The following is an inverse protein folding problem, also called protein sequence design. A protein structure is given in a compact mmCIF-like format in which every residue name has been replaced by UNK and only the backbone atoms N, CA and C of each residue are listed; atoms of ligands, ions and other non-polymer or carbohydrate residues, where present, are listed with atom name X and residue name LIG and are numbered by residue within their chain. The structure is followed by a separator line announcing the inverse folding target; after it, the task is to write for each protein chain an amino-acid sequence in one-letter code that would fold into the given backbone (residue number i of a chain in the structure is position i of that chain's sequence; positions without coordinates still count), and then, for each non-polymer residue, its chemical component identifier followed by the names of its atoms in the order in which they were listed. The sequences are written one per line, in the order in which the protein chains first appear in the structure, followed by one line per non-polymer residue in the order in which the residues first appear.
data_IF_644400795200
#
_entry.id   IF_644400795200
#
_cell.length_a   1.000
_cell.length_b   1.000
_cell.length_c   1.000
_cell.angle_alpha   90.00
_cell.angle_beta   90.00
_cell.angle_gamma   90.00
#
_symmetry.space_group_name_H-M   'P 1'
#
loop_
_entity.id
_entity.type
_entity.pdbx_description
1 polymer ?
#
# COMPACT_ATOMS: atom_id res chain seq x y z
N UNK A 1 25.16 -51.45 5.80
CA UNK A 1 25.44 -49.98 6.18
C UNK A 1 23.60 -49.70 5.81
N UNK A 2 22.75 -50.28 7.26
CA UNK A 2 22.49 -49.01 8.43
C UNK A 2 22.55 -48.01 8.32
N UNK A 3 21.63 -47.14 8.42
CA UNK A 3 20.90 -47.18 9.68
C UNK A 3 19.56 -45.90 9.64
N UNK A 4 18.53 -46.48 9.83
CA UNK A 4 16.97 -46.12 10.56
C UNK A 4 17.42 -45.79 12.17
N UNK A 5 16.71 -44.36 12.37
CA UNK A 5 16.20 -43.85 13.69
C UNK A 5 14.76 -43.43 13.26
N UNK A 6 14.15 -43.94 13.83
CA UNK A 6 13.15 -43.70 15.28
C UNK A 6 13.05 -42.54 15.84
N UNK A 7 12.19 -41.70 15.40
CA UNK A 7 11.35 -41.01 16.78
C UNK A 7 10.60 -41.73 17.74
N UNK A 8 11.34 -41.30 18.85
CA UNK A 8 10.20 -41.62 20.34
C UNK A 8 9.27 -41.36 20.46
N UNK A 9 8.17 -42.12 20.85
CA UNK A 9 7.02 -41.48 21.68
C UNK A 9 7.59 -41.94 23.16
N UNK A 10 7.10 -40.91 23.77
CA UNK A 10 7.24 -40.68 25.58
C UNK A 10 5.63 -40.35 25.74
N UNK A 11 4.60 -41.22 26.13
CA UNK A 11 4.13 -40.68 27.49
C UNK A 11 4.47 -40.48 28.09
N UNK A 12 3.98 -39.03 28.94
CA UNK A 12 4.51 -38.64 30.40
C UNK A 12 2.98 -38.04 30.83
N UNK A 13 2.74 -38.78 32.28
CA UNK A 13 1.60 -38.91 32.48
C UNK A 13 1.54 -37.32 32.75
N UNK A 14 -0.05 -37.01 33.58
CA UNK A 14 -0.37 -36.07 34.00
C UNK A 14 -0.48 -35.99 35.57
N UNK A 15 0.31 -35.17 36.05
CA UNK A 15 0.34 -35.33 37.19
C UNK A 15 -0.25 -33.69 37.70
N UNK A 16 -1.02 -33.45 38.27
CA UNK A 16 -1.86 -31.84 38.71
C UNK A 16 -0.58 -31.68 39.81
N UNK A 17 -0.76 -30.34 39.02
CA UNK A 17 0.04 -29.20 40.42
C UNK A 17 -1.67 -28.54 40.85
N UNK A 18 -1.28 -28.59 42.40
CA UNK A 18 -1.67 -28.14 43.73
C UNK A 18 -1.98 -26.78 43.54
N UNK A 19 -3.16 -26.33 44.12
CA UNK A 19 -2.95 -24.73 43.61
C UNK A 19 -2.94 -23.84 44.80
N UNK A 20 -1.00 -24.14 45.33
CA UNK A 20 -0.60 -23.76 46.71
C UNK A 20 0.68 -23.16 46.41
N UNK A 21 1.30 -22.84 45.41
CA UNK A 21 2.75 -22.51 45.52
C UNK A 21 3.04 -21.61 43.93
N UNK A 22 2.42 -20.94 43.64
CA UNK A 22 2.64 -19.60 43.06
C UNK A 22 2.90 -18.54 43.53
N UNK A 23 3.53 -18.26 44.07
CA UNK A 23 4.20 -16.79 44.67
C UNK A 23 5.73 -16.94 45.00
N UNK A 24 6.64 -15.97 43.60
CA UNK A 24 7.76 -16.82 43.90
C UNK A 24 8.68 -17.71 42.58
N UNK A 25 7.91 -17.40 41.12
CA UNK A 25 8.95 -17.40 39.98
C UNK A 25 8.61 -16.83 38.64
N UNK A 26 9.84 -15.69 38.27
CA UNK A 26 9.33 -15.13 36.85
C UNK A 26 10.07 -15.25 36.02
N UNK A 27 9.75 -16.89 35.92
CA UNK A 27 10.78 -17.76 34.91
C UNK A 27 10.11 -18.34 34.27
N UNK A 28 8.46 -18.74 34.29
CA UNK A 28 7.60 -19.25 33.55
C UNK A 28 7.11 -19.16 32.17
N UNK A 29 6.96 -17.42 32.39
CA UNK A 29 6.47 -16.63 30.77
C UNK A 29 7.38 -16.80 29.63
N UNK A 30 8.75 -17.28 29.63
CA UNK A 30 9.30 -16.93 28.95
C UNK A 30 8.87 -18.28 27.30
N UNK A 31 8.25 -19.20 27.73
CA UNK A 31 8.57 -20.67 27.09
C UNK A 31 6.95 -20.79 26.36
N UNK A 32 6.02 -19.95 26.38
CA UNK A 32 4.36 -19.80 25.88
C UNK A 32 4.59 -19.00 24.76
N UNK A 33 5.54 -17.36 25.11
CA UNK A 33 5.88 -16.72 23.63
C UNK A 33 6.09 -16.98 22.95
N UNK A 34 7.33 -17.69 23.02
CA UNK A 34 8.32 -19.00 21.90
C UNK A 34 7.25 -19.31 20.80
N UNK A 35 6.44 -20.43 21.56
CA UNK A 35 5.77 -21.06 20.80
C UNK A 35 4.33 -20.57 19.82
N UNK A 36 4.01 -19.40 20.32
CA UNK A 36 3.31 -18.46 19.69
C UNK A 36 3.88 -17.94 18.45
N UNK A 37 4.90 -17.25 18.36
CA UNK A 37 5.91 -16.44 17.30
C UNK A 37 6.35 -17.96 16.47
N UNK A 38 7.03 -18.61 17.12
CA UNK A 38 6.75 -19.96 15.88
C UNK A 38 5.88 -20.39 15.12
N UNK A 39 4.82 -20.55 15.39
CA UNK A 39 3.28 -20.64 14.64
C UNK A 39 2.92 -19.80 14.29
N UNK A 40 3.19 -18.42 14.71
CA UNK A 40 3.36 -17.04 13.02
C UNK A 40 4.23 -17.12 12.14
N UNK A 41 5.24 -17.52 12.55
CA UNK A 41 6.17 -17.92 11.55
C UNK A 41 5.81 -19.01 10.80
N UNK A 42 5.24 -20.18 11.15
CA UNK A 42 5.05 -21.04 10.49
C UNK A 42 4.44 -20.62 9.37
N UNK A 43 3.18 -20.23 10.12
CA UNK A 43 1.84 -19.73 9.22
C UNK A 43 2.02 -19.01 7.95
N UNK A 44 3.00 -17.68 8.39
CA UNK A 44 3.80 -16.76 7.69
C UNK A 44 4.27 -17.67 6.16
N UNK A 45 4.90 -18.57 6.46
CA UNK A 45 6.07 -19.47 5.39
C UNK A 45 4.86 -20.39 5.23
N UNK A 46 3.97 -20.73 5.50
CA UNK A 46 3.01 -21.58 4.78
C UNK A 46 2.33 -20.38 4.03
N UNK A 47 1.61 -19.83 3.88
CA UNK A 47 1.10 -18.33 3.01
C UNK A 47 2.02 -17.90 2.19
N UNK A 48 3.37 -17.59 2.40
CA UNK A 48 4.26 -17.41 1.49
C UNK A 48 4.56 -18.87 0.10
N UNK A 49 4.62 -19.84 0.70
CA UNK A 49 4.67 -21.17 -0.34
C UNK A 49 3.82 -21.25 -1.12
N UNK A 50 2.10 -20.87 -0.67
CA UNK A 50 0.97 -20.74 -1.22
C UNK A 50 0.79 -19.81 -2.48
N UNK A 51 1.26 -18.46 -1.89
CA UNK A 51 1.50 -17.57 -2.90
C UNK A 51 2.95 -17.62 -3.84
N UNK A 52 3.89 -18.09 -3.96
CA UNK A 52 4.73 -18.87 -4.17
C UNK A 52 4.56 -19.63 -5.90
N UNK A 53 3.28 -20.34 -5.31
CA UNK A 53 3.22 -21.52 -6.25
C UNK A 53 1.86 -20.78 -7.52
N UNK A 54 1.21 -19.35 -7.10
CA UNK A 54 0.60 -18.76 -7.92
C UNK A 54 1.23 -17.80 -8.63
N UNK A 55 2.35 -17.13 -8.21
CA UNK A 55 3.07 -15.92 -8.68
C UNK A 55 3.76 -16.48 -10.01
N UNK A 56 4.34 -17.96 -10.04
CA UNK A 56 4.75 -18.89 -11.27
C UNK A 56 3.72 -18.80 -11.92
N UNK A 57 2.58 -18.84 -12.12
CA UNK A 57 1.42 -19.20 -13.13
C UNK A 57 1.22 -17.90 -13.99
N UNK A 58 1.52 -17.08 -13.17
CA UNK A 58 1.35 -15.74 -13.76
C UNK A 58 2.65 -14.81 -14.58
N UNK A 59 3.22 -15.80 -14.52
CA UNK A 59 4.42 -14.89 -14.99
C UNK A 59 4.47 -15.23 -16.81
N UNK A 60 3.38 -15.62 -17.03
CA UNK A 60 3.80 -15.83 -19.02
C UNK A 60 1.90 -15.80 -19.24
N UNK A 61 1.13 -14.93 -18.85
CA UNK A 61 -0.19 -14.48 -19.83
C UNK A 61 0.06 -12.95 -20.05
N UNK A 62 -0.24 -12.07 -21.38
CA UNK A 62 -0.73 -11.10 -21.67
C UNK A 62 -0.98 -10.39 -20.50
N UNK A 63 0.30 -9.03 -20.57
CA UNK A 63 -0.04 -8.35 -18.78
C UNK A 63 -1.49 -7.85 -18.34
N UNK A 64 -1.88 -7.96 -17.31
CA UNK A 64 -3.52 -7.78 -17.45
C UNK A 64 -4.05 -6.23 -17.37
N UNK A 65 -5.13 -5.90 -17.23
CA UNK A 65 -5.87 -4.72 -17.21
C UNK A 65 -5.22 -3.37 -16.51
N UNK A 66 -4.83 -3.77 -15.12
CA UNK A 66 -4.55 -3.41 -14.16
C UNK A 66 -2.47 -2.58 -14.91
N UNK A 67 -1.83 -3.67 -15.76
CA UNK A 67 -0.65 -2.87 -16.09
C UNK A 67 -0.84 -2.21 -17.46
N UNK A 68 -1.91 -2.38 -18.16
CA UNK A 68 -2.55 -1.49 -19.57
C UNK A 68 -2.29 -0.12 -18.84
N UNK A 69 -3.83 -0.08 -18.28
CA UNK A 69 -3.78 0.96 -17.50
C UNK A 69 -2.71 2.08 -16.75
N UNK A 70 -1.92 1.15 -16.13
CA UNK A 70 -0.70 1.64 -15.90
C UNK A 70 0.52 2.46 -16.99
N UNK A 71 0.14 1.69 -17.76
CA UNK A 71 1.24 1.60 -19.16
C UNK A 71 0.48 3.63 -20.37
N UNK A 72 -0.28 3.38 -19.89
CA UNK A 72 -1.30 4.66 -20.44
C UNK A 72 -1.30 5.37 -19.67
N UNK A 73 -1.65 5.53 -17.93
CA UNK A 73 -1.27 6.75 -17.55
C UNK A 73 0.33 6.97 -16.95
N UNK A 74 1.39 6.21 -17.44
CA UNK A 74 2.66 6.26 -16.89
C UNK A 74 2.98 7.89 -17.54
N UNK A 75 2.61 8.48 -18.56
CA UNK A 75 3.09 9.99 -19.15
C UNK A 75 2.87 10.76 -17.47
N UNK A 76 1.42 10.29 -16.98
CA UNK A 76 1.32 11.81 -15.94
C UNK A 76 2.04 11.26 -14.54
N UNK A 77 1.76 9.70 -14.31
CA UNK A 77 2.67 9.15 -13.15
C UNK A 77 4.24 9.63 -13.14
N UNK A 78 4.82 9.84 -14.02
CA UNK A 78 6.28 10.11 -14.11
C UNK A 78 6.49 11.89 -14.03
N UNK A 79 5.24 12.55 -13.84
CA UNK A 79 5.64 14.07 -13.43
C UNK A 79 5.25 14.15 -12.33
N UNK A 80 4.80 12.97 -11.67
CA UNK A 80 4.51 13.32 -9.66
C UNK A 80 6.25 13.12 -8.89
N UNK A 81 6.89 12.31 -9.41
CA UNK A 81 8.26 12.54 -8.62
C UNK A 81 9.06 14.06 -8.78
N UNK A 82 8.34 14.95 -9.69
CA UNK A 82 8.53 16.13 -10.03
C UNK A 82 8.30 17.36 -9.33
N UNK A 83 6.80 16.96 -8.87
CA UNK A 83 6.23 17.73 -7.80
C UNK A 83 6.81 18.35 -6.63
N UNK A 84 6.62 19.25 -6.45
CA UNK A 84 7.40 20.60 -5.97
C UNK A 84 7.72 19.87 -4.29
N UNK A 85 6.36 19.41 -3.59
CA UNK A 85 5.64 18.36 -2.69
C UNK A 85 7.29 17.38 -2.25
N UNK A 86 6.65 16.29 -3.47
CA UNK A 86 7.23 14.88 -3.47
C UNK A 86 8.89 15.44 -3.39
N UNK A 87 9.06 16.29 -4.30
CA UNK A 87 11.04 16.76 -4.26
C UNK A 87 11.25 17.45 -2.87
N UNK A 88 10.95 18.20 -2.47
CA UNK A 88 10.57 18.70 -0.87
C UNK A 88 10.86 17.66 0.02
N UNK A 89 9.61 16.36 -0.12
CA UNK A 89 9.45 15.43 0.92
C UNK A 89 10.99 14.65 1.02
N UNK A 90 11.55 14.33 -0.55
CA UNK A 90 12.83 13.41 -0.35
C UNK A 90 14.13 14.27 -0.35
N UNK A 91 14.09 15.59 -0.49
CA UNK A 91 15.09 16.73 -0.06
C UNK A 91 15.11 17.16 1.54
N UNK A 92 14.16 16.75 2.53
CA UNK A 92 13.75 16.75 3.60
C UNK A 92 13.61 18.71 3.75
N UNK A 93 13.30 19.33 2.59
CA UNK A 93 13.13 20.66 3.15
C UNK A 93 11.72 21.37 3.14
N UNK A 94 10.63 20.17 2.77
CA UNK A 94 9.82 21.10 3.17
C UNK A 94 9.02 21.75 4.77
N UNK A 95 8.28 22.16 4.40
CA UNK A 95 8.16 23.35 6.20
C UNK A 95 7.01 22.00 6.46
N UNK A 96 7.73 21.93 8.03
CA UNK A 96 6.42 21.03 9.25
C UNK A 96 5.07 21.54 8.86
N UNK A 97 4.65 22.41 8.69
CA UNK A 97 3.31 23.18 8.30
C UNK A 97 2.69 21.96 7.18
N UNK A 98 3.50 22.29 6.26
CA UNK A 98 3.52 21.75 5.33
C UNK A 98 2.61 20.59 5.03
N UNK A 99 3.89 19.61 5.57
CA UNK A 99 3.74 18.32 5.62
C UNK A 99 2.38 17.87 6.64
N UNK A 100 2.35 18.49 7.74
CA UNK A 100 1.02 18.51 8.62
C UNK A 100 -0.41 18.46 8.35
N UNK A 101 -0.06 19.55 7.31
CA UNK A 101 -1.63 20.17 6.14
C UNK A 101 -1.80 18.02 5.43
N UNK A 102 -0.47 18.53 4.56
CA UNK A 102 -0.91 16.66 3.49
C UNK A 102 -1.49 15.88 5.02
N UNK A 103 -0.52 15.63 6.45
CA UNK A 103 -1.30 14.42 6.78
C UNK A 103 -2.59 14.45 7.31
N UNK A 104 -3.06 15.70 7.70
CA UNK A 104 -4.29 16.17 7.82
C UNK A 104 -5.61 15.86 6.51
N UNK A 105 -5.25 16.24 5.42
CA UNK A 105 -6.00 16.16 4.07
C UNK A 105 -5.80 14.78 3.87
N UNK A 106 -4.92 13.66 3.98
CA UNK A 106 -4.71 12.57 3.78
C UNK A 106 -5.74 11.44 4.61
N UNK A 107 -5.65 11.84 6.04
CA UNK A 107 -6.16 10.69 7.00
C UNK A 107 -8.12 11.35 6.53
N UNK A 108 -8.17 12.30 5.71
CA UNK A 108 -9.35 12.46 5.62
C UNK A 108 -9.64 11.80 3.61
N UNK A 109 -9.00 11.79 3.59
CA UNK A 109 -8.75 10.99 1.45
C UNK A 109 -8.70 9.25 2.45
N UNK A 110 -8.34 9.10 3.02
CA UNK A 110 -8.31 7.40 3.42
C UNK A 110 -9.08 7.27 4.03
N UNK A 111 -10.25 7.90 4.45
CA UNK A 111 -11.85 7.31 4.96
C UNK A 111 -12.50 7.28 4.16
N UNK A 112 -12.13 7.81 3.59
CA UNK A 112 -13.20 7.93 1.68
C UNK A 112 -12.84 6.48 1.21
N UNK A 113 -11.67 6.78 1.55
CA UNK A 113 -10.93 5.01 0.96
C UNK A 113 -11.76 4.23 1.20
N UNK A 114 -11.57 3.81 2.33
CA UNK A 114 -11.66 2.71 3.57
C UNK A 114 -13.55 2.62 3.13
N UNK A 115 -14.31 3.31 3.17
CA UNK A 115 -15.12 3.52 2.54
C UNK A 115 -16.26 3.14 0.78
N UNK A 116 -15.10 3.28 -0.08
CA UNK A 116 -15.06 3.16 -1.00
C UNK A 116 -14.94 1.61 -1.20
N UNK A 117 -13.81 1.13 -0.52
CA UNK A 117 -13.64 -0.58 -0.12
C UNK A 117 -14.22 -1.01 -0.08
N UNK A 118 -14.93 -0.73 1.37
CA UNK A 118 -16.44 -1.29 2.08
C UNK A 118 -17.29 -1.63 1.12
N UNK A 119 -17.61 -0.56 -0.07
CA UNK A 119 -19.03 -0.36 -0.84
C UNK A 119 -18.77 -1.24 -2.07
N UNK A 120 -17.20 -1.17 -2.83
CA UNK A 120 -16.84 -2.47 -3.25
C UNK A 120 -17.00 -3.70 -2.85
N UNK A 121 -16.69 -3.89 -1.80
CA UNK A 121 -17.36 -5.13 -1.14
C UNK A 121 -18.37 -5.97 -1.05
N UNK A 122 -19.32 -4.96 -1.05
CA UNK A 122 -20.98 -5.18 -1.55
C UNK A 122 -21.12 -5.36 -3.21
N UNK A 123 -20.15 -4.98 -3.85
CA UNK A 123 -20.51 -4.77 -4.89
C UNK A 123 -19.67 -6.37 -6.04
N UNK A 124 -19.17 -6.77 -4.89
CA UNK A 124 -18.68 -8.52 -5.21
C UNK A 124 -19.86 -9.05 -5.49
N UNK A 125 -20.17 -9.51 -6.79
CA UNK A 125 -20.56 -10.05 -7.35
C UNK A 125 -22.52 -10.42 -6.83
N UNK A 126 -23.31 -10.73 -7.46
CA UNK A 126 -24.36 -10.85 -7.27
C UNK A 126 -24.71 -12.02 -8.24
N UNK A 127 -23.88 -12.02 -9.54
CA UNK A 127 -23.60 -12.62 -10.98
C UNK A 127 -22.78 -13.31 -11.38
N UNK A 128 -21.91 -13.61 -10.13
CA UNK A 128 -20.44 -14.07 -10.60
C UNK A 128 -20.45 -15.70 -10.12
N UNK A 129 -19.35 -16.98 -10.31
CA UNK A 129 -19.42 -17.63 -9.37
C UNK A 129 -19.35 -17.71 -8.03
N UNK A 130 -19.51 -18.35 -7.31
CA UNK A 130 -19.26 -18.11 -5.79
C UNK A 130 -18.02 -18.53 -5.57
N UNK A 131 -17.20 -18.86 -6.10
CA UNK A 131 -15.71 -18.91 -5.34
C UNK A 131 -15.28 -17.26 -5.89
N UNK A 132 -15.00 -16.62 -7.12
CA UNK A 132 -15.05 -15.23 -7.43
C UNK A 132 -15.39 -14.21 -6.46
N UNK A 133 -16.74 -14.44 -6.34
CA UNK A 133 -17.20 -13.73 -5.26
C UNK A 133 -16.53 -13.76 -3.55
N UNK A 134 -16.37 -14.84 -3.33
CA UNK A 134 -15.18 -14.68 -2.12
C UNK A 134 -13.92 -14.24 -1.80
N UNK A 135 -13.45 -14.53 -3.46
CA UNK A 135 -12.32 -13.81 -3.52
C UNK A 135 -12.05 -12.52 -3.71
N UNK A 136 -13.36 -11.93 -3.96
CA UNK A 136 -13.27 -10.47 -4.63
C UNK A 136 -13.37 -9.68 -2.60
N UNK A 137 -14.61 -10.27 -1.85
CA UNK A 137 -14.93 -10.07 -0.73
C UNK A 137 -13.83 -10.28 0.36
N UNK A 138 -12.86 -10.95 -0.06
CA UNK A 138 -12.22 -11.38 0.68
C UNK A 138 -10.32 -10.05 0.77
N UNK A 139 -10.18 -10.55 -0.55
CA UNK A 139 -9.22 -9.41 -1.01
C UNK A 139 -9.36 -7.55 -0.64
N UNK A 140 -10.91 -7.29 -1.24
CA UNK A 140 -11.04 -6.36 -0.19
C UNK A 140 -11.09 -5.43 1.26
N UNK A 141 -11.78 -7.12 1.76
CA UNK A 141 -11.21 -7.08 2.99
C UNK A 141 -10.06 -6.62 3.61
N UNK A 142 -9.09 -7.42 2.89
CA UNK A 142 -7.67 -7.04 3.33
C UNK A 142 -7.47 -5.84 3.15
N UNK A 143 -7.11 -5.48 1.59
CA UNK A 143 -7.18 -3.94 1.73
C UNK A 143 -7.49 -2.75 2.68
N UNK A 144 -8.60 -2.74 2.62
CA UNK A 144 -10.05 -2.09 4.14
C UNK A 144 -8.98 -2.29 5.19
N UNK A 145 -8.67 -3.78 5.87
CA UNK A 145 -8.51 -3.51 6.95
C UNK A 145 -6.94 -2.52 7.19
N UNK A 146 -6.19 -2.82 6.34
CA UNK A 146 -5.16 -1.99 5.40
C UNK A 146 -5.03 -0.88 6.36
N UNK A 147 -5.91 -0.10 5.32
CA UNK A 147 -6.21 0.96 5.41
C UNK A 147 -6.66 1.63 6.93
N UNK A 148 -7.46 0.95 7.38
CA UNK A 148 -8.00 1.05 8.58
C UNK A 148 -7.15 1.51 9.92
N UNK A 149 -6.15 -0.04 9.38
CA UNK A 149 -5.12 0.14 10.65
C UNK A 149 -4.28 1.54 10.55
N UNK A 150 -4.05 1.65 8.91
CA UNK A 150 -2.89 3.04 8.66
C UNK A 150 -4.22 4.16 9.28
N UNK A 151 -4.85 4.34 9.33
CA UNK A 151 -5.84 5.52 9.63
C UNK A 151 -5.88 5.48 11.35
N UNK A 152 -5.69 4.61 11.64
CA UNK A 152 -5.61 4.27 13.56
C UNK A 152 -4.43 4.79 13.84
N UNK A 153 -3.16 4.43 13.24
CA UNK A 153 -1.90 5.24 13.39
C UNK A 153 -1.73 6.10 12.84
N UNK A 154 -2.43 6.55 11.89
CA UNK A 154 -2.69 8.05 11.42
C UNK A 154 -2.56 9.14 12.90
N UNK A 155 -3.51 8.93 13.15
CA UNK A 155 -3.89 9.71 14.99
C UNK A 155 -3.23 9.85 15.57
N UNK A 156 -2.07 8.61 16.35
CA UNK A 156 -0.35 9.06 16.52
C UNK A 156 0.53 9.87 15.96
N UNK A 157 0.75 9.97 14.77
CA UNK A 157 1.51 10.63 13.51
C UNK A 157 0.99 11.89 12.95
N UNK A 158 -0.20 12.17 13.49
CA UNK A 158 -0.96 13.28 12.89
C UNK A 158 -0.25 13.97 14.37
N UNK A 159 -0.57 13.96 15.38
CA UNK A 159 -0.57 14.54 16.46
C UNK A 159 0.90 14.96 16.44
N UNK A 160 1.87 14.21 16.27
CA UNK A 160 3.63 14.04 15.96
C UNK A 160 3.86 15.46 14.86
N UNK A 161 2.94 15.63 13.99
CA UNK A 161 3.12 16.40 13.45
C UNK A 161 2.17 17.69 13.50
N UNK A 162 1.78 17.43 14.62
CA UNK A 162 0.56 18.91 14.93
C UNK A 162 -0.60 18.82 13.64
N UNK A 163 -0.81 17.69 12.78
CA UNK A 163 -1.97 18.13 12.06
C UNK A 163 -3.52 18.22 12.58
N UNK A 164 -3.86 19.11 12.33
CA UNK A 164 -5.09 19.24 12.69
C UNK A 164 -6.69 18.03 12.06
N UNK A 165 -6.76 17.27 12.91
CA UNK A 165 -7.91 16.46 12.14
C UNK A 165 -9.11 17.04 13.40
N UNK A 166 -8.95 17.78 13.95
CA UNK A 166 -10.32 18.10 14.64
C UNK A 166 -12.02 19.10 13.57
N UNK A 167 -12.27 19.33 14.68
CA UNK A 167 -13.83 20.27 13.92
C UNK A 167 -13.18 21.94 12.71
N UNK A 168 -12.17 22.13 13.29
CA UNK A 168 -11.63 23.25 12.41
C UNK A 168 -10.71 22.88 11.07
N UNK A 169 -10.34 21.56 10.86
CA UNK A 169 -9.97 21.28 9.69
C UNK A 169 -10.71 21.46 8.57
N UNK A 170 -10.32 21.90 7.59
CA UNK A 170 -10.76 22.26 5.98
C UNK A 170 -10.19 21.38 5.63
N UNK A 171 -10.67 20.67 4.57
CA UNK A 171 -10.72 19.85 3.20
C UNK A 171 -9.72 20.64 2.24
N UNK A 172 -9.10 20.40 1.97
CA UNK A 172 -8.18 21.37 0.34
C UNK A 172 -9.44 21.22 -0.89
N UNK A 173 -9.34 21.77 -1.81
CA UNK A 173 -10.56 21.58 -2.78
C UNK A 173 -9.94 20.50 -3.53
N UNK A 174 -9.14 20.12 -3.68
CA UNK A 174 -8.24 18.64 -4.56
C UNK A 174 -8.89 17.42 -3.74
N UNK A 175 -8.59 17.69 -2.19
CA UNK A 175 -9.35 16.33 -1.08
C UNK A 175 -10.56 16.16 -1.63
N UNK A 176 -11.50 17.48 -1.45
CA UNK A 176 -12.68 17.47 -2.07
C UNK A 176 -13.28 16.45 -2.96
N UNK A 177 -12.47 17.48 -3.99
CA UNK A 177 -13.05 16.60 -5.47
C UNK A 177 -12.17 15.37 -5.45
N UNK A 178 -11.04 14.92 -4.71
CA UNK A 178 -10.80 13.22 -4.64
C UNK A 178 -11.72 12.04 -4.14
N UNK A 179 -11.85 12.75 -3.11
CA UNK A 179 -13.12 12.03 -2.21
C UNK A 179 -14.41 12.16 -2.57
N UNK A 180 -14.48 13.05 -3.42
CA UNK A 180 -16.30 13.18 -4.00
C UNK A 180 -16.42 11.86 -5.02
N UNK A 181 -15.29 12.40 -5.70
CA UNK A 181 -15.25 10.96 -7.23
C UNK A 181 -15.12 9.85 -6.40
N UNK A 182 -14.34 9.63 -5.87
CA UNK A 182 -14.06 7.59 -4.81
C UNK A 182 -15.70 7.55 -4.37
N UNK A 183 -16.70 8.36 -3.77
CA UNK A 183 -18.08 8.64 -2.97
C UNK A 183 -18.81 8.21 -4.75
N UNK A 184 -18.88 9.37 -5.36
CA UNK A 184 -19.85 9.12 -6.52
C UNK A 184 -19.43 7.75 -6.89
N UNK A 185 -18.31 7.15 -7.81
CA UNK A 185 -18.38 6.13 -8.00
C UNK A 185 -18.82 4.58 -7.41
N UNK A 186 -18.21 4.76 -5.96
CA UNK A 186 -18.53 3.89 -4.94
C UNK A 186 -19.96 3.67 -4.71
N UNK A 187 -20.66 4.42 -4.21
CA UNK A 187 -22.12 4.94 -4.52
C UNK A 187 -22.88 4.77 -5.63
N UNK A 188 -22.54 4.54 -6.92
CA UNK A 188 -23.27 4.76 -8.43
C UNK A 188 -23.35 3.03 -8.42
N UNK A 189 -25.20 3.25 -8.50
CA UNK A 189 -25.69 1.56 -8.51
C UNK A 189 -25.01 0.17 -9.82
N UNK A 190 -25.07 1.77 -10.45
CA UNK A 190 -24.84 1.10 -12.02
C UNK A 190 -23.17 0.44 -11.98
N UNK A 191 -22.29 0.81 -11.13
CA UNK A 191 -20.46 0.99 -10.86
C UNK A 191 -20.75 -0.23 -10.43
N UNK A 192 -19.29 -1.39 -11.39
CA UNK A 192 -19.68 -2.58 -10.58
C UNK A 192 -18.44 -2.61 -9.35
N UNK A 193 -18.00 -3.84 -8.76
CA UNK A 193 -16.57 -3.68 -8.26
C UNK A 193 -15.36 -3.43 -8.96
N UNK A 194 -15.23 -3.78 -9.93
CA UNK A 194 -13.95 -3.68 -10.89
C UNK A 194 -14.06 -2.17 -11.00
N UNK A 195 -14.86 -1.38 -11.83
CA UNK A 195 -15.13 -0.32 -11.30
C UNK A 195 -14.41 0.97 -10.47
N UNK A 196 -14.73 0.17 -9.33
CA UNK A 196 -14.23 1.10 -7.89
C UNK A 196 -12.89 0.59 -7.72
N UNK A 197 -12.63 -0.74 -8.08
CA UNK A 197 -10.99 -0.93 -7.78
C UNK A 197 -10.24 -0.12 -8.71
N UNK A 198 -10.74 0.01 -10.03
CA UNK A 198 -9.60 0.81 -11.04
C UNK A 198 -9.64 1.85 -10.50
N UNK A 199 -10.85 2.75 -9.75
CA UNK A 199 -10.33 4.05 -9.62
C UNK A 199 -9.49 4.07 -8.05
N UNK A 200 -9.31 3.17 -7.64
CA UNK A 200 -8.41 3.27 -6.51
C UNK A 200 -7.21 2.71 -6.55
N UNK A 201 -6.80 1.80 -7.50
CA UNK A 201 -5.21 1.29 -7.96
C UNK A 201 -4.24 2.64 -8.21
N UNK A 202 -4.81 3.45 -8.84
CA UNK A 202 -3.41 4.43 -9.24
C UNK A 202 -3.09 4.69 -7.83
N UNK A 203 -4.00 4.80 -6.86
CA UNK A 203 -3.06 5.51 -5.65
C UNK A 203 -2.14 4.37 -5.11
N UNK A 204 -2.55 3.16 -4.69
CA UNK A 204 -1.54 2.54 -4.25
C UNK A 204 -0.19 2.51 -5.36
N UNK A 205 -0.45 2.04 -6.25
CA UNK A 205 0.46 1.70 -7.80
C UNK A 205 1.87 3.56 -7.32
N UNK A 206 1.22 4.23 -8.00
CA UNK A 206 2.18 5.42 -7.51
C UNK A 206 2.45 5.95 -6.23
N UNK A 207 2.34 5.65 -5.26
CA UNK A 207 2.93 5.93 -3.74
C UNK A 207 3.95 4.34 -3.77
N UNK A 208 3.48 3.31 -4.05
CA UNK A 208 4.46 2.32 -4.10
C UNK A 208 5.92 2.69 -4.81
N UNK A 209 5.35 3.06 -6.21
CA UNK A 209 6.48 3.68 -7.08
C UNK A 209 7.37 4.79 -6.58
N UNK A 210 6.50 6.07 -6.00
CA UNK A 210 7.15 7.24 -5.03
C UNK A 210 8.56 6.69 -4.03
N UNK A 211 7.82 6.00 -3.16
CA UNK A 211 8.61 5.18 -1.85
C UNK A 211 9.83 4.66 -2.92
N UNK A 212 9.84 3.66 -3.57
CA UNK A 212 10.89 3.19 -4.57
C UNK A 212 12.41 4.11 -4.82
N UNK A 213 11.56 5.06 -5.92
CA UNK A 213 12.17 5.90 -6.36
C UNK A 213 12.76 6.93 -5.39
N UNK A 214 11.89 7.34 -4.41
CA UNK A 214 12.42 8.00 -3.41
C UNK A 214 13.79 7.45 -2.49
N UNK A 215 13.70 6.17 -2.46
CA UNK A 215 14.67 5.67 -1.36
C UNK A 215 15.80 4.97 -2.36
N UNK A 216 15.64 4.82 -3.80
CA UNK A 216 16.48 4.85 -4.55
C UNK A 216 17.84 6.20 -4.78
N UNK A 217 16.86 7.23 -4.81
CA UNK A 217 17.89 8.23 -5.01
C UNK A 217 18.56 8.45 -4.17
N UNK A 218 18.40 7.93 -2.68
CA UNK A 218 18.89 8.38 -1.23
C UNK A 218 18.71 9.58 -0.98
N UNK A 219 17.71 9.26 -0.21
CA UNK A 219 17.31 10.60 0.90
C UNK A 219 18.24 10.97 2.45
N UNK A 220 18.65 11.54 2.99
CA UNK A 220 19.57 12.01 3.92
C UNK A 220 19.27 11.27 5.63
N UNK A 221 19.76 10.90 6.46
CA UNK A 221 20.23 9.91 7.26
C UNK A 221 18.90 10.77 8.35
N UNK A 222 19.11 12.20 8.26
CA UNK A 222 18.49 12.84 9.05
C UNK A 222 17.07 13.54 8.46
N UNK A 223 16.72 13.13 7.43
CA UNK A 223 15.51 13.73 6.86
C UNK A 223 14.32 13.53 7.75
N UNK A 224 13.57 14.42 8.26
CA UNK A 224 12.42 14.38 9.25
C UNK A 224 11.35 13.50 8.14
N UNK A 225 10.76 13.10 7.24
CA UNK A 225 10.12 12.53 6.53
C UNK A 225 10.75 11.23 5.89
N UNK A 226 11.72 10.38 6.24
CA UNK A 226 12.16 9.01 6.25
C UNK A 226 10.95 8.16 6.30
N UNK A 227 10.13 8.29 7.32
CA UNK A 227 9.42 7.21 7.98
C UNK A 227 8.13 7.11 6.92
N UNK A 228 7.94 8.00 6.16
CA UNK A 228 7.23 7.82 4.87
C UNK A 228 7.47 7.34 3.64
N UNK A 229 9.10 7.69 3.36
CA UNK A 229 9.58 6.84 2.27
C UNK A 229 9.49 5.71 2.36
N UNK A 230 10.10 5.23 4.04
CA UNK A 230 10.52 3.80 4.22
C UNK A 230 9.22 3.22 4.37
N UNK A 231 7.69 3.52 4.23
CA UNK A 231 6.35 2.97 4.58
C UNK A 231 6.01 2.82 3.05
N UNK A 232 5.86 3.68 2.10
CA UNK A 232 5.68 3.72 0.72
C UNK A 232 6.83 2.41 -0.35
N UNK A 233 8.19 2.47 0.01
CA UNK A 233 9.07 2.28 -0.21
C UNK A 233 9.31 0.16 0.33
N UNK A 234 8.12 0.11 1.43
CA UNK A 234 8.18 -1.39 2.05
C UNK A 234 8.01 -2.36 1.06
N UNK A 235 7.92 -3.67 1.62
CA UNK A 235 8.45 -4.65 0.58
C UNK A 235 6.22 -5.13 0.83
N UNK A 236 5.61 -4.81 1.92
CA UNK A 236 4.67 -4.90 2.66
C UNK A 236 3.40 -3.73 1.75
N UNK A 237 3.83 -3.13 1.25
CA UNK A 237 2.77 -1.57 0.66
C UNK A 237 2.94 -2.17 -0.75
N UNK A 238 4.41 -2.50 -1.22
CA UNK A 238 4.05 -2.88 -2.53
C UNK A 238 3.36 -4.30 -2.75
N UNK A 239 3.28 -5.60 -2.10
CA UNK A 239 2.36 -6.68 -1.86
C UNK A 239 0.65 -5.82 -2.00
N UNK A 240 0.68 -5.41 -1.06
CA UNK A 240 -0.49 -4.56 -0.73
C UNK A 240 -1.22 -3.69 -2.44
N UNK A 241 -0.12 -3.45 -2.95
CA UNK A 241 -0.06 -2.88 -4.51
C UNK A 241 -0.56 -3.56 -5.34
N UNK A 242 0.21 -5.02 -5.72
CA UNK A 242 -0.20 -6.51 -5.99
C UNK A 242 -1.05 -6.79 -5.77
N UNK A 243 -1.66 -7.14 -4.53
CA UNK A 243 -2.85 -7.55 -4.44
C UNK A 243 -3.89 -6.69 -4.95
N UNK A 244 -3.84 -5.32 -5.06
CA UNK A 244 -4.81 -4.36 -5.81
C UNK A 244 -5.21 -4.20 -6.68
N UNK A 245 -4.08 -4.17 -7.86
CA UNK A 245 -3.87 -5.14 -9.15
C UNK A 245 -4.11 -6.33 -9.63
N UNK A 246 -3.49 -7.45 -8.87
CA UNK A 246 -4.50 -8.77 -9.55
C UNK A 246 -5.89 -8.99 -9.34
N UNK A 247 -6.44 -8.17 -8.32
CA UNK A 247 -7.70 -8.15 -7.86
C UNK A 247 -8.54 -7.49 -9.25
N UNK A 248 -8.16 -6.09 -9.62
CA UNK A 248 -8.68 -5.73 -11.07
C UNK A 248 -8.41 -6.52 -12.03
N UNK A 249 -7.46 -7.22 -12.51
CA UNK A 249 -7.35 -8.24 -13.56
C UNK A 249 -8.32 -9.14 -13.39
N UNK A 250 -8.32 -9.62 -11.76
CA UNK A 250 -9.36 -10.80 -11.89
C UNK A 250 -10.72 -10.74 -12.05
N UNK A 251 -11.58 -9.50 -11.89
CA UNK A 251 -12.73 -8.60 -11.77
C UNK A 251 -12.90 -8.22 -13.08
N UNK A 252 -12.23 -8.29 -14.43
CA UNK A 252 -12.00 -7.56 -15.47
C UNK A 252 -11.36 -8.47 -16.65
N UNK A 253 -11.95 -10.19 -16.56
CA UNK A 253 -11.18 -11.11 -17.30
C UNK A 253 -11.40 -11.01 -18.60
N UNK A 254 -12.67 -9.75 -19.14
CA UNK A 254 -12.87 -9.56 -20.36
C UNK A 254 -13.43 -8.02 -20.66
N UNK A 255 -12.10 -7.22 -19.88
CA UNK A 255 -11.75 -5.73 -19.72
C UNK A 255 -13.42 -5.26 -19.28
N UNK A 256 -12.90 -3.84 -19.24
CA UNK A 256 -14.09 -3.16 -18.44
C UNK A 256 -13.90 -1.41 -19.33
N UNK A 257 -14.98 -1.49 -19.95
CA UNK A 257 -15.26 0.12 -20.38
C UNK A 257 -14.48 1.07 -19.92
N UNK A 258 -15.66 1.62 -18.70
CA UNK A 258 -15.51 2.34 -17.83
C UNK A 258 -13.93 2.71 -17.02
N UNK A 259 -13.17 1.27 -16.56
CA UNK A 259 -12.18 1.42 -15.93
C UNK A 259 -10.96 2.13 -16.59
N UNK A 260 -10.74 2.38 -17.67
CA UNK A 260 -9.99 3.50 -18.32
C UNK A 260 -9.71 5.05 -17.83
N UNK A 261 -11.03 5.34 -18.14
CA UNK A 261 -11.54 6.86 -17.97
C UNK A 261 -11.43 7.13 -16.02
N UNK A 262 -11.79 6.33 -15.36
CA UNK A 262 -11.95 5.97 -13.70
C UNK A 262 -10.29 6.29 -13.49
N UNK A 263 -9.23 4.92 -13.85
CA UNK A 263 -8.17 5.38 -13.50
C UNK A 263 -7.48 6.23 -13.65
N UNK A 264 -7.42 6.98 -15.18
CA UNK A 264 -7.48 7.94 -15.40
C UNK A 264 -7.56 9.44 -14.64
N UNK A 265 -9.07 9.57 -14.38
CA UNK A 265 -9.51 10.52 -13.55
C UNK A 265 -9.04 10.59 -12.33
N UNK A 266 -8.69 9.47 -11.53
CA UNK A 266 -7.50 9.07 -10.17
C UNK A 266 -6.43 9.30 -10.41
N UNK A 267 -5.42 9.52 -11.00
CA UNK A 267 -4.48 9.37 -11.76
C UNK A 267 -4.23 11.23 -11.48
N UNK A 268 -5.06 12.23 -12.84
CA UNK A 268 -5.30 13.59 -12.11
C UNK A 268 -5.19 14.31 -10.79
N UNK A 269 -6.24 13.48 -10.09
CA UNK A 269 -6.60 13.58 -8.83
C UNK A 269 -5.43 13.60 -7.93
N UNK A 270 -4.84 12.12 -8.08
CA UNK A 270 -3.62 12.09 -7.42
C UNK A 270 -2.35 13.54 -7.74
N UNK A 271 -2.39 13.58 -8.69
CA UNK A 271 -1.69 15.30 -9.14
C UNK A 271 -1.99 16.09 -8.42
N UNK A 272 -3.45 16.22 -8.33
CA UNK A 272 -3.63 17.70 -8.19
C UNK A 272 -3.32 17.47 -6.56
N UNK A 273 -3.69 16.07 -5.89
CA UNK A 273 -3.58 16.56 -4.47
C UNK A 273 -2.39 16.71 -3.73
N UNK A 274 -0.71 16.15 -4.63
CA UNK A 274 0.09 16.91 -4.20
C UNK A 274 0.61 18.15 -4.54
N UNK A 275 0.07 18.61 -5.70
CA UNK A 275 0.10 20.34 -6.43
C UNK A 275 -0.65 21.21 -5.43
N UNK A 276 -1.60 20.65 -4.65
CA UNK A 276 -2.40 21.49 -3.56
C UNK A 276 -1.98 21.75 -2.43
N UNK A 277 -0.87 20.88 -2.39
CA UNK A 277 0.38 21.66 -1.22
C UNK A 277 0.93 22.93 -1.04
N UNK A 278 1.14 23.53 0.34
CA UNK A 278 1.78 25.17 0.24
C UNK A 278 3.80 25.26 0.33
N UNK A 279 3.87 24.69 -0.70
CA UNK A 279 5.53 24.45 -0.86
C UNK A 279 5.84 25.94 -1.29
N UNK A 280 7.11 25.94 -1.26
CA UNK A 280 8.03 26.90 -0.01
C UNK A 280 8.50 27.62 -1.70
N UNK A 281 8.41 29.34 -2.25
CA UNK A 281 8.91 29.92 -3.44
C UNK A 281 10.01 29.19 -4.48
N UNK A 282 11.14 28.81 -3.47
CA UNK A 282 12.30 28.48 -3.20
C UNK A 282 12.45 27.19 -3.84
N UNK A 283 11.49 26.12 -3.55
CA UNK A 283 11.74 24.83 -3.70
C UNK A 283 13.01 24.48 -4.60
N UNK A 284 12.88 25.60 -5.36
CA UNK A 284 13.70 24.91 -6.90
C UNK A 284 15.28 24.82 -6.45
N UNK A 285 15.39 25.96 -5.92
CA UNK A 285 16.65 25.88 -5.04
C UNK A 285 17.17 24.65 -4.03
N UNK A 286 16.36 24.68 -3.16
CA UNK A 286 16.24 23.82 -1.65
C UNK A 286 16.02 22.28 -2.68
N UNK A 287 16.14 22.19 -3.55
CA UNK A 287 15.51 20.51 -4.32
C UNK A 287 16.76 19.75 -4.88
N UNK A 288 17.63 21.40 -5.34
CA UNK A 288 18.37 21.06 -6.24
C UNK A 288 19.41 19.54 -6.36
N UNK A 289 19.94 19.10 -5.26
CA UNK A 289 21.10 18.27 -5.42
C UNK A 289 20.01 17.06 -5.37
N UNK A 290 19.04 16.67 -4.19
CA UNK A 290 18.13 16.15 -4.78
C UNK A 290 17.46 15.12 -6.39
N UNK A 291 17.02 16.42 -6.51
CA UNK A 291 16.71 16.66 -8.09
C UNK A 291 17.78 15.45 -8.66
N UNK A 292 18.70 16.39 -9.10
CA UNK A 292 20.12 15.56 -9.52
C UNK A 292 20.31 13.79 -9.15
N UNK A 293 20.43 13.73 -7.94
CA UNK A 293 20.08 12.00 -7.79
C UNK A 293 19.23 11.64 -8.04
N UNK A 294 18.03 12.07 -8.08
CA UNK A 294 16.52 11.34 -8.47
C UNK A 294 16.60 11.18 -9.88
N UNK A 295 16.91 12.37 -11.05
CA UNK A 295 17.45 12.04 -12.54
C UNK A 295 18.54 11.00 -12.58
N UNK A 296 19.34 10.94 -12.22
CA UNK A 296 20.41 9.48 -12.24
C UNK A 296 19.51 8.29 -11.75
N UNK A 297 18.58 8.20 -10.89
CA UNK A 297 18.39 7.35 -10.27
C UNK A 297 17.37 6.71 -11.15
N UNK A 298 16.64 7.66 -12.20
CA UNK A 298 15.91 7.39 -13.10
C UNK A 298 16.39 6.46 -14.36
N UNK A 299 17.47 8.01 -14.74
CA UNK A 299 18.42 7.07 -15.78
C UNK A 299 19.20 6.22 -15.44
N UNK A 300 19.44 5.85 -14.84
CA UNK A 300 20.16 4.11 -14.21
C UNK A 300 19.39 3.66 -14.38
N UNK A 301 17.73 3.50 -14.41
CA UNK A 301 16.96 2.38 -14.58
C UNK A 301 16.96 2.36 -16.56
N UNK A 302 16.87 3.16 -16.93
CA UNK A 302 16.30 3.17 -18.13
C UNK A 302 17.80 2.19 -19.36
N UNK A 303 19.34 2.78 -18.92
CA UNK A 303 20.54 1.47 -19.36
C UNK A 303 20.32 0.10 -18.60
N UNK A 304 19.36 0.09 -17.69
CA UNK A 304 19.98 -1.33 -17.32
C UNK A 304 18.92 -2.10 -17.99
N UNK A 305 17.39 -1.44 -18.34
CA UNK A 305 16.34 -1.86 -18.77
C UNK A 305 16.63 -2.38 -20.65
N UNK A 306 17.61 -1.65 -21.16
CA UNK A 306 18.34 -1.80 -22.37
C UNK A 306 19.41 -2.86 -22.53
N UNK A 307 19.66 -3.15 -21.22
CA UNK A 307 20.97 -4.19 -21.28
C UNK A 307 20.68 -5.45 -21.30
N UNK A 308 19.54 -5.85 -20.49
CA UNK A 308 19.09 -7.26 -20.38
C UNK A 308 17.94 -7.74 -21.34
N UNK A 309 17.95 -6.61 -22.91
CA UNK A 309 17.08 -7.26 -23.86
C UNK A 309 18.37 -7.21 -25.05
N UNK A 310 19.28 -8.21 -25.22
CA UNK A 310 19.54 -9.02 -26.51
C UNK A 310 21.15 -9.70 -26.02
N UNK A 311 21.42 -11.08 -26.37
CA UNK A 311 20.62 -11.58 -27.20
C UNK A 311 20.25 -13.13 -26.50
#
# INVERSE_FOLDING_TARGET
KMRRVAYATRSGAWHGCDSTLCAQSQRCCSCAHSSAAIAQSQLKTMRAVQRWSLALLLKTAAAGLASELWRENSATAQQSPWDPFVLGLGAGTLKKETFATYVAQDAAFLKSFADAYKRAERKCGEEEAPPLQARCRGDLRELRDAVEEELKLHSGYAKKWGADLGKDFKPLKATIDYTSFLEKISRDPTASAAEVVAAMVPCMTLYAILGKRLEKAGIEDDNPYREWVETYSSDEFWEAKEQAEGLLDVLTPHGCERCGDLYAEAMRLEHSFFAAQDVAPDWIRLTSSFRARLEASLSGASLRAGAEMEP
#
